data_IF_718837204284
#
_entry.id   IF_718837204284
#
_cell.length_a   1.000
_cell.length_b   1.000
_cell.length_c   1.000
_cell.angle_alpha   90.00
_cell.angle_beta   90.00
_cell.angle_gamma   90.00
#
_symmetry.space_group_name_H-M   'P 1'
#
loop_
_entity.id
_entity.type
_entity.pdbx_description
1 polymer ?
#
# COMPACT_ATOMS: atom_id res chain seq x y z
N UNK A 1 5.31 -9.17 -21.06
CA UNK A 1 4.65 -10.45 -20.18
C UNK A 1 6.12 -11.60 -19.91
N UNK A 2 6.46 -12.08 -20.43
CA UNK A 2 7.57 -12.78 -20.07
C UNK A 2 8.36 -12.31 -18.52
N UNK A 3 9.26 -11.37 -19.24
CA UNK A 3 9.95 -10.22 -18.06
C UNK A 3 9.21 -10.31 -16.61
N UNK A 4 8.28 -10.11 -16.96
CA UNK A 4 7.42 -9.84 -15.33
C UNK A 4 7.03 -11.19 -14.77
N UNK A 5 7.07 -12.12 -15.17
CA UNK A 5 6.80 -13.59 -14.98
C UNK A 5 8.21 -13.93 -14.40
N UNK A 6 9.09 -13.84 -15.12
CA UNK A 6 10.62 -14.01 -14.75
C UNK A 6 10.92 -13.43 -13.65
N UNK A 7 10.86 -12.16 -13.72
CA UNK A 7 10.94 -11.22 -12.18
C UNK A 7 10.05 -11.89 -11.02
N UNK A 8 8.67 -12.69 -10.97
CA UNK A 8 7.78 -13.34 -10.21
C UNK A 8 8.73 -14.36 -9.70
N UNK A 9 8.52 -15.14 -10.79
CA UNK A 9 9.39 -16.32 -10.12
C UNK A 9 10.57 -16.61 -9.36
N UNK A 10 11.77 -15.75 -9.73
CA UNK A 10 12.63 -15.39 -9.33
C UNK A 10 12.58 -14.86 -7.53
N UNK A 11 11.20 -14.04 -8.00
CA UNK A 11 11.08 -13.87 -6.05
C UNK A 11 10.09 -14.35 -5.37
N UNK A 12 9.82 -15.55 -6.23
CA UNK A 12 9.24 -16.87 -4.98
C UNK A 12 10.20 -17.56 -4.97
N UNK A 13 11.25 -17.94 -5.89
CA UNK A 13 12.29 -18.59 -5.50
C UNK A 13 13.23 -18.21 -4.42
N UNK A 14 13.20 -16.94 -4.39
CA UNK A 14 14.19 -16.09 -3.16
C UNK A 14 13.48 -16.16 -2.11
N UNK A 15 12.04 -15.70 -2.03
CA UNK A 15 11.82 -16.08 -0.68
C UNK A 15 11.16 -17.38 -0.19
N UNK A 16 11.19 -18.81 -0.99
CA UNK A 16 10.85 -20.03 -0.74
C UNK A 16 12.37 -20.14 -0.04
N UNK A 17 13.58 -19.96 -0.54
CA UNK A 17 14.95 -20.27 -0.25
C UNK A 17 14.64 -19.90 1.13
N UNK A 18 14.67 -18.12 1.31
CA UNK A 18 14.84 -17.73 2.37
C UNK A 18 13.77 -18.57 3.75
N UNK A 19 12.46 -18.85 3.43
CA UNK A 19 11.67 -19.44 4.10
C UNK A 19 12.67 -20.76 4.83
N UNK A 20 13.40 -21.61 3.16
CA UNK A 20 14.35 -22.77 3.93
C UNK A 20 15.23 -22.29 5.04
N UNK A 21 15.43 -21.09 5.02
CA UNK A 21 16.74 -20.77 5.91
C UNK A 21 16.28 -20.34 7.18
N UNK A 22 15.72 -19.70 7.43
CA UNK A 22 15.38 -19.05 8.64
C UNK A 22 13.49 -18.94 8.83
N UNK A 23 12.83 -19.67 8.38
CA UNK A 23 11.17 -20.29 8.63
C UNK A 23 10.71 -19.09 8.62
N UNK A 24 9.22 -19.06 8.56
CA UNK A 24 8.21 -17.70 8.30
C UNK A 24 8.69 -16.74 9.08
N UNK A 25 8.84 -16.43 10.09
CA UNK A 25 8.83 -14.91 10.79
C UNK A 25 10.00 -14.38 10.23
N UNK A 26 11.55 -15.41 10.19
CA UNK A 26 12.48 -14.48 9.93
C UNK A 26 12.33 -13.82 8.42
N UNK A 27 11.65 -14.37 7.43
CA UNK A 27 11.54 -14.21 6.19
C UNK A 27 10.00 -13.34 5.87
N UNK A 28 9.31 -13.52 6.80
CA UNK A 28 8.29 -12.13 6.90
C UNK A 28 8.90 -11.16 6.91
N UNK A 29 9.69 -10.77 8.18
CA UNK A 29 10.57 -9.67 8.72
C UNK A 29 11.59 -8.67 7.53
N UNK A 30 12.23 -9.98 6.62
CA UNK A 30 12.95 -9.07 5.56
C UNK A 30 11.72 -9.03 4.42
N UNK A 31 10.78 -9.07 4.47
CA UNK A 31 10.00 -9.31 2.76
C UNK A 31 9.12 -7.86 3.12
N UNK A 32 8.34 -7.75 4.73
CA UNK A 32 8.01 -6.56 4.85
C UNK A 32 8.82 -5.70 4.97
N UNK A 33 10.12 -5.38 5.49
CA UNK A 33 11.34 -4.76 5.78
C UNK A 33 11.32 -4.14 4.22
N UNK A 34 11.89 -5.15 3.29
CA UNK A 34 12.19 -4.70 1.71
C UNK A 34 10.78 -4.07 0.93
N UNK A 35 9.80 -4.94 0.98
CA UNK A 35 8.76 -4.20 1.05
C UNK A 35 8.29 -2.72 1.13
N UNK A 36 8.55 -2.23 2.41
CA UNK A 36 7.97 -1.18 2.93
C UNK A 36 9.16 0.19 2.44
N UNK A 37 10.70 -0.51 2.21
CA UNK A 37 11.45 0.52 1.52
C UNK A 37 11.80 0.53 0.70
N UNK A 38 11.25 -0.09 -0.62
CA UNK A 38 10.95 -0.07 -1.80
C UNK A 38 9.46 1.09 -2.07
N UNK A 39 8.32 0.80 -1.17
CA UNK A 39 7.62 1.48 -1.22
C UNK A 39 8.01 2.98 -1.15
N UNK A 40 8.55 3.80 0.06
CA UNK A 40 9.40 4.66 0.34
C UNK A 40 9.83 5.16 -0.89
N UNK A 41 10.80 4.70 -1.80
CA UNK A 41 11.33 4.69 -2.78
C UNK A 41 10.40 4.96 -3.76
N UNK A 42 10.10 3.97 -4.27
CA UNK A 42 8.60 4.60 -5.55
C UNK A 42 7.77 5.71 -5.15
N UNK A 43 7.39 6.04 -3.72
CA UNK A 43 7.12 6.99 -3.21
C UNK A 43 7.41 8.17 -3.98
N UNK A 44 8.46 8.41 -3.49
CA UNK A 44 9.68 9.57 -3.53
C UNK A 44 9.98 9.87 -5.17
N UNK A 45 10.02 8.89 -5.77
CA UNK A 45 10.19 8.61 -7.63
C UNK A 45 8.71 9.56 -8.26
N UNK A 46 7.76 8.95 -7.22
CA UNK A 46 6.34 9.38 -7.74
C UNK A 46 5.91 11.17 -7.49
N UNK A 47 6.22 11.32 -6.61
CA UNK A 47 6.81 12.98 -5.72
C UNK A 47 7.78 13.45 -6.76
N UNK A 48 8.38 13.09 -7.56
CA UNK A 48 9.42 13.86 -8.15
C UNK A 48 8.76 14.06 -9.43
N UNK A 49 8.73 13.02 -10.08
CA UNK A 49 7.50 13.20 -11.69
C UNK A 49 6.63 14.04 -11.40
N UNK A 50 5.40 13.89 -9.76
CA UNK A 50 4.67 14.93 -10.40
C UNK A 50 5.16 16.43 -10.13
N UNK A 51 6.45 16.91 -9.36
CA UNK A 51 7.17 17.98 -9.31
C UNK A 51 7.89 18.38 -10.75
N UNK A 52 7.83 17.37 -11.72
CA UNK A 52 8.33 17.42 -12.84
C UNK A 52 7.05 17.65 -14.20
N UNK A 53 5.91 17.97 -12.63
CA UNK A 53 4.97 17.88 -14.10
C UNK A 53 4.60 17.11 -15.13
N UNK A 54 4.92 15.74 -14.98
CA UNK A 54 5.59 14.56 -15.75
C UNK A 54 3.74 13.76 -16.55
N UNK A 55 2.73 13.56 -14.82
CA UNK A 55 1.63 13.22 -14.87
C UNK A 55 0.80 13.40 -13.54
N UNK A 56 -0.32 13.75 -14.29
CA UNK A 56 -1.38 13.92 -12.84
C UNK A 56 -1.44 12.95 -12.05
N UNK A 57 -1.23 11.40 -12.46
CA UNK A 57 -1.67 10.13 -12.10
C UNK A 57 -0.43 9.91 -10.61
N UNK A 58 1.12 10.59 -11.26
CA UNK A 58 1.71 10.15 -10.53
C UNK A 58 1.66 10.77 -8.82
N UNK A 59 0.63 11.68 -8.66
CA UNK A 59 0.85 12.05 -7.00
C UNK A 59 -0.52 11.58 -6.64
N UNK A 60 -1.12 10.54 -7.12
CA UNK A 60 -2.07 9.45 -6.26
C UNK A 60 -0.92 8.28 -6.34
N UNK A 61 -0.18 7.65 -6.87
CA UNK A 61 0.93 6.93 -6.92
C UNK A 61 1.89 7.11 -5.57
N UNK A 62 1.92 8.35 -5.73
CA UNK A 62 2.70 8.73 -4.40
C UNK A 62 2.61 8.46 -3.45
N UNK A 63 1.39 9.42 -3.18
CA UNK A 63 0.39 8.71 -1.60
C UNK A 63 -0.14 7.44 -1.44
N UNK A 64 0.00 6.77 -2.24
CA UNK A 64 -0.57 5.15 -1.68
C UNK A 64 0.59 4.97 -1.23
N UNK A 65 1.52 4.71 -2.76
CA UNK A 65 3.18 4.49 -1.76
C UNK A 65 3.58 4.63 -0.89
N UNK A 66 3.28 6.18 -0.74
CA UNK A 66 3.57 6.71 0.77
C UNK A 66 2.93 5.81 1.62
N UNK A 67 1.28 6.29 1.64
CA UNK A 67 0.89 5.45 2.85
C UNK A 67 0.66 3.81 3.67
N UNK A 68 0.61 3.69 2.06
CA UNK A 68 1.22 1.44 2.09
C UNK A 68 2.45 1.41 2.93
N UNK A 69 4.04 2.29 2.72
CA UNK A 69 4.87 2.61 3.95
C UNK A 69 5.03 2.78 4.81
N UNK A 70 4.00 3.76 5.24
CA UNK A 70 4.03 3.80 6.57
C UNK A 70 3.20 3.06 7.43
N UNK A 71 2.22 2.66 6.70
CA UNK A 71 1.36 1.46 7.62
C UNK A 71 1.93 -0.09 7.38
N UNK A 72 2.10 -0.68 6.10
CA UNK A 72 3.60 -1.66 6.47
C UNK A 72 4.74 -1.55 7.46
N UNK A 73 5.09 -0.49 7.32
CA UNK A 73 6.33 0.28 8.09
C UNK A 73 5.61 -0.11 9.65
N UNK A 74 4.97 0.61 10.16
CA UNK A 74 4.27 0.46 11.58
C UNK A 74 4.14 -0.77 12.14
N UNK A 75 3.52 -1.93 11.15
CA UNK A 75 3.89 -3.65 11.79
C UNK A 75 4.88 -4.06 11.84
N UNK A 76 5.59 -3.56 10.75
CA UNK A 76 6.65 -4.08 10.42
C UNK A 76 7.71 -3.34 11.80
N UNK A 77 7.42 -2.25 12.13
CA UNK A 77 8.53 -1.52 13.41
C UNK A 77 7.84 -2.21 14.42
N UNK A 78 6.47 -2.35 14.66
CA UNK A 78 6.04 -2.87 15.82
C UNK A 78 6.51 -4.28 16.40
N UNK A 79 6.67 -5.65 15.15
CA UNK A 79 7.17 -6.69 15.20
C UNK A 79 8.55 -6.31 15.82
N UNK A 80 9.20 -5.56 15.15
CA UNK A 80 11.42 -5.69 15.75
C UNK A 80 11.04 -5.19 17.33
N UNK A 81 10.39 -4.15 17.50
CA UNK A 81 9.94 -3.73 18.69
C UNK A 81 9.54 -4.53 19.88
N UNK A 82 9.38 -5.75 19.19
CA UNK A 82 8.84 -6.59 20.29
C UNK A 82 7.22 -6.57 20.73
N UNK A 83 6.40 -5.89 20.09
CA UNK A 83 4.94 -5.62 19.76
C UNK A 83 4.13 -4.68 21.01
N UNK A 84 4.81 -3.77 21.40
CA UNK A 84 4.14 -2.98 22.26
C UNK A 84 3.22 -2.30 22.17
N UNK A 85 2.13 -2.34 23.18
CA UNK A 85 0.82 -2.21 23.54
C UNK A 85 0.48 -0.56 22.69
N UNK A 86 1.32 -0.01 23.27
CA UNK A 86 1.03 1.35 22.88
C UNK A 86 1.11 1.62 21.25
N UNK A 87 0.91 0.98 20.50
CA UNK A 87 1.60 1.13 18.86
C UNK A 87 0.53 0.02 18.45
N UNK A 88 0.23 -0.96 19.29
CA UNK A 88 -1.44 -1.58 19.21
C UNK A 88 -2.64 -0.71 19.05
N UNK A 89 -2.85 0.68 19.80
CA UNK A 89 -3.94 1.36 20.26
C UNK A 89 -3.75 2.43 19.17
N UNK A 90 -2.49 2.73 19.01
CA UNK A 90 -1.93 3.98 18.54
C UNK A 90 -3.02 4.90 17.30
N UNK A 91 -3.64 5.99 18.04
CA UNK A 91 -4.51 6.75 16.49
C UNK A 91 -4.12 7.49 15.77
N UNK A 92 -2.40 6.89 15.53
CA UNK A 92 -1.49 7.79 14.65
C UNK A 92 -1.66 7.10 13.20
N UNK A 93 -1.75 5.74 13.35
CA UNK A 93 -2.09 4.76 12.38
C UNK A 93 -3.27 4.92 11.54
N UNK A 94 -5.00 5.21 12.16
CA UNK A 94 -5.41 6.32 11.65
C UNK A 94 -5.05 7.21 11.04
N UNK A 95 -4.08 7.95 11.03
CA UNK A 95 -3.62 8.84 9.98
C UNK A 95 -3.13 8.67 9.30
N UNK A 96 -1.71 7.58 9.33
CA UNK A 96 -1.44 6.70 8.27
C UNK A 96 -2.13 6.18 7.34
N UNK A 97 -3.43 5.26 7.94
CA UNK A 97 -4.39 4.79 6.80
C UNK A 97 -4.73 5.85 5.96
N UNK A 98 -5.68 6.92 6.53
CA UNK A 98 -6.02 8.54 5.73
C UNK A 98 -4.83 8.72 4.77
N UNK A 99 -3.47 8.85 4.84
CA UNK A 99 -2.58 9.39 3.83
C UNK A 99 -2.43 7.97 2.28
N UNK A 100 -2.75 6.64 3.02
CA UNK A 100 -2.88 5.46 2.00
C UNK A 100 -4.16 5.90 1.32
N UNK A 101 -5.68 5.90 1.97
CA UNK A 101 -6.55 6.11 1.61
C UNK A 101 -6.80 7.13 0.73
N UNK A 102 -6.56 8.32 0.77
CA UNK A 102 -6.02 9.81 -0.14
C UNK A 102 -5.07 9.41 -1.29
N UNK A 103 -4.30 8.10 -1.19
CA UNK A 103 -4.05 8.10 -2.97
C UNK A 103 -4.93 6.83 -3.55
N UNK A 104 -5.68 6.18 -3.01
CA UNK A 104 -6.45 5.27 -3.41
C UNK A 104 -7.77 6.27 -3.98
N UNK A 105 -8.01 7.23 -3.64
CA UNK A 105 -9.20 7.83 -4.05
C UNK A 105 -8.70 9.03 -5.25
N UNK A 106 -7.66 9.54 -5.13
CA UNK A 106 -6.74 9.98 -6.00
C UNK A 106 -7.07 9.34 -7.67
N UNK A 107 -6.40 8.06 -7.29
CA UNK A 107 -6.28 7.06 -8.11
C UNK A 107 -7.96 6.90 -9.02
N UNK A 108 -8.51 6.88 -8.13
CA UNK A 108 -10.17 6.63 -9.02
C UNK A 108 -10.19 8.19 -9.72
N UNK A 109 -10.12 9.32 -9.16
CA UNK A 109 -10.76 10.46 -9.56
C UNK A 109 -9.57 10.62 -11.20
N UNK A 110 -8.14 10.19 -11.36
CA UNK A 110 -7.77 10.39 -12.06
C UNK A 110 -8.34 9.08 -13.30
N UNK A 111 -8.74 8.14 -13.01
CA UNK A 111 -8.64 6.58 -14.15
C UNK A 111 -10.20 7.20 -14.98
N UNK A 112 -11.39 8.04 -13.78
CA UNK A 112 -12.74 8.40 -14.32
C UNK A 112 -12.70 9.77 -15.61
N UNK A 113 -11.24 10.42 -15.10
CA UNK A 113 -10.92 11.35 -16.16
C UNK A 113 -10.44 10.63 -17.37
N UNK A 114 -9.64 10.00 -17.16
CA UNK A 114 -8.96 8.89 -18.73
C UNK A 114 -10.10 7.90 -19.31
N UNK A 115 -11.35 8.06 -18.32
CA UNK A 115 -12.59 6.77 -18.95
C UNK A 115 -13.72 7.53 -19.91
N UNK A 116 -13.22 8.96 -19.68
CA UNK A 116 -14.37 9.94 -20.27
C UNK A 116 -15.85 9.84 -19.40
N UNK A 117 -15.72 8.94 -17.82
CA UNK A 117 -17.15 8.88 -17.56
C UNK A 117 -17.62 10.74 -16.98
N UNK A 118 -18.24 10.87 -15.82
CA UNK A 118 -19.41 12.06 -15.36
C UNK A 118 -18.19 12.35 -14.52
N UNK A 119 -18.70 13.30 -14.08
CA UNK A 119 -17.58 14.49 -12.79
C UNK A 119 -18.01 13.78 -11.72
N UNK A 120 -17.28 13.00 -11.02
CA UNK A 120 -17.45 12.35 -9.35
C UNK A 120 -17.85 10.89 -9.53
N UNK A 121 -18.09 10.71 -10.49
CA UNK A 121 -18.08 8.95 -10.70
C UNK A 121 -17.47 7.95 -9.72
N UNK A 122 -16.34 8.79 -9.46
CA UNK A 122 -15.08 7.99 -8.69
C UNK A 122 -15.70 7.67 -7.69
N UNK A 123 -16.59 7.89 -7.14
CA UNK A 123 -17.43 8.09 -5.52
C UNK A 123 -18.20 6.79 -5.23
N UNK A 124 -18.27 6.50 -6.61
CA UNK A 124 -19.12 5.01 -6.67
C UNK A 124 -17.85 3.97 -6.16
N UNK A 125 -17.18 3.67 -6.66
CA UNK A 125 -16.07 2.66 -6.16
C UNK A 125 -16.08 2.77 -4.96
N UNK A 126 -15.67 4.19 -4.44
CA UNK A 126 -15.11 4.54 -3.26
C UNK A 126 -15.79 4.01 -1.86
N UNK A 127 -17.49 4.80 -2.16
CA UNK A 127 -18.57 4.34 -1.66
C UNK A 127 -19.09 2.76 -1.45
N UNK A 128 -18.62 2.20 -2.62
CA UNK A 128 -19.08 0.74 -2.77
C UNK A 128 -18.34 0.20 -1.68
N UNK A 129 -16.76 0.45 -1.75
CA UNK A 129 -15.60 -0.32 -1.07
C UNK A 129 -16.05 0.04 0.41
N UNK A 130 -16.36 1.32 1.07
CA UNK A 130 -17.03 1.72 2.27
C UNK A 130 -18.36 0.71 2.57
N UNK A 131 -18.97 0.94 1.97
CA UNK A 131 -20.35 0.43 1.82
C UNK A 131 -20.01 -1.70 2.46
N UNK A 132 -19.05 -2.26 1.31
CA UNK A 132 -19.00 -3.67 1.84
C UNK A 132 -18.03 -3.72 2.91
N UNK A 133 -17.12 -2.76 3.17
CA UNK A 133 -16.35 -3.11 4.62
C UNK A 133 -17.61 -2.90 5.98
N UNK A 134 -18.39 -2.46 5.51
CA UNK A 134 -19.68 -1.86 6.91
C UNK A 134 -20.35 -3.41 6.63
N UNK A 135 -20.65 -3.37 5.58
CA UNK A 135 -21.18 -5.10 5.31
C UNK A 135 -20.62 -6.13 6.09
N UNK A 136 -19.55 -6.30 5.58
CA UNK A 136 -18.78 -7.61 6.34
C UNK A 136 -18.52 -7.21 8.23
N UNK A 137 -18.61 -6.00 8.42
CA UNK A 137 -18.15 -5.75 9.78
C UNK A 137 -19.65 -5.93 10.70
N UNK A 138 -20.51 -6.05 10.31
CA UNK A 138 -22.16 -6.21 10.83
C UNK A 138 -22.13 -7.57 10.81
N UNK A 139 -21.85 -8.44 9.21
CA UNK A 139 -21.82 -9.61 9.60
C UNK A 139 -21.14 -10.72 10.26
N UNK A 140 -19.57 -10.28 10.68
CA UNK A 140 -18.92 -10.67 11.79
C UNK A 140 -18.84 -10.57 13.50
N UNK A 141 -19.30 -9.43 13.41
CA UNK A 141 -19.95 -9.00 14.59
C UNK A 141 -21.23 -9.59 14.97
#
# INVERSE_FOLDING_TARGET
MKQALTIYAVLLGAIHASYLSQGYLGTAEIAFGALTVMALMISAIFLWLWAMRMSPLSLGMAFSWAGAAMVMGWWWLFTLLGAPVSMERSEMLLGLVGLMLTGAVLHFEVLETSLGHRRGSFLLPVAGAFAVSVLLLILVR
#
